data_IF_144360764769
#
_entry.id   IF_144360764769
#
_cell.length_a   1.000
_cell.length_b   1.000
_cell.length_c   1.000
_cell.angle_alpha   90.00
_cell.angle_beta   90.00
_cell.angle_gamma   90.00
#
_symmetry.space_group_name_H-M   'P 1'
#
loop_
_entity.id
_entity.type
_entity.pdbx_description
1 polymer ?
#
# COMPACT_ATOMS: atom_id res chain seq x y z
N UNK A 1 10.10 6.16 23.69
CA UNK A 1 10.55 5.81 21.66
C UNK A 1 9.03 6.02 21.49
N UNK A 2 8.51 7.72 20.81
CA UNK A 2 7.74 8.03 20.21
C UNK A 2 7.85 8.40 18.99
N UNK A 3 7.34 7.90 18.34
CA UNK A 3 6.63 8.59 16.64
C UNK A 3 6.21 7.64 15.52
N UNK A 4 4.90 6.38 15.85
CA UNK A 4 4.00 6.18 14.80
C UNK A 4 2.94 7.48 14.98
N UNK A 5 3.12 8.26 14.01
CA UNK A 5 2.51 9.22 12.65
C UNK A 5 3.27 8.98 12.10
N UNK A 6 2.76 8.69 11.19
CA UNK A 6 2.91 9.15 9.15
C UNK A 6 4.04 10.27 9.19
N UNK A 7 5.03 10.72 9.71
CA UNK A 7 5.83 11.64 8.98
C UNK A 7 6.05 11.78 8.22
N UNK A 8 4.88 12.07 7.08
CA UNK A 8 5.46 13.41 5.90
C UNK A 8 6.60 14.03 6.86
N UNK A 9 7.79 13.33 5.56
CA UNK A 9 9.25 14.10 6.03
C UNK A 9 8.86 15.62 5.67
N UNK A 10 8.19 16.61 5.75
CA UNK A 10 8.05 17.89 6.24
C UNK A 10 9.33 18.33 6.92
N UNK A 11 10.46 17.65 6.04
CA UNK A 11 12.21 17.87 6.29
C UNK A 11 12.61 18.63 4.95
N UNK A 12 12.97 20.08 5.25
CA UNK A 12 13.78 20.19 3.96
C UNK A 12 14.77 19.57 3.62
N UNK A 13 14.93 18.62 2.85
CA UNK A 13 15.74 17.66 2.34
C UNK A 13 16.26 18.65 1.48
N UNK A 14 17.52 19.07 1.39
CA UNK A 14 18.44 19.93 0.45
C UNK A 14 18.51 18.74 -0.75
N UNK A 15 17.86 18.98 -1.63
CA UNK A 15 18.09 18.22 -3.44
C UNK A 15 19.48 18.28 -3.27
N UNK A 16 20.23 19.32 -3.41
CA UNK A 16 21.49 19.33 -3.43
C UNK A 16 22.22 18.45 -2.89
N UNK A 17 21.44 17.53 -2.29
CA UNK A 17 22.32 17.09 -0.88
C UNK A 17 22.64 15.53 -1.48
N UNK A 18 21.24 15.04 -2.53
CA UNK A 18 21.37 14.06 -3.37
C UNK A 18 21.92 13.51 -4.45
N UNK A 19 23.06 12.98 -4.54
CA UNK A 19 23.31 11.97 -5.25
C UNK A 19 23.21 10.89 -6.34
N UNK A 20 21.88 10.25 -5.66
CA UNK A 20 21.27 9.07 -6.63
C UNK A 20 19.86 9.31 -6.61
N UNK A 21 19.12 8.84 -7.57
CA UNK A 21 17.77 8.58 -7.66
C UNK A 21 17.24 7.42 -8.41
N UNK A 22 16.09 6.55 -7.61
CA UNK A 22 15.29 5.65 -7.83
C UNK A 22 14.24 6.30 -8.71
N UNK A 23 14.04 6.11 -10.16
CA UNK A 23 12.60 6.47 -10.37
C UNK A 23 11.29 5.92 -11.35
N UNK A 24 10.17 5.81 -10.73
CA UNK A 24 9.15 4.49 -11.16
C UNK A 24 7.54 5.49 -10.76
N UNK A 25 6.36 4.42 -10.76
CA UNK A 25 5.22 4.72 -9.93
C UNK A 25 5.04 4.56 -8.92
N UNK A 26 5.75 3.19 -8.66
CA UNK A 26 6.17 2.62 -7.22
C UNK A 26 5.07 2.33 -6.49
N UNK A 27 4.27 2.08 -7.05
CA UNK A 27 2.71 1.60 -6.23
C UNK A 27 2.52 0.57 -5.46
N UNK A 28 2.17 -0.03 -4.33
CA UNK A 28 2.46 -0.93 -3.48
C UNK A 28 3.40 -0.90 -2.91
N UNK A 29 4.85 -0.32 -3.14
CA UNK A 29 6.21 -0.51 -2.87
C UNK A 29 6.51 -1.85 -2.62
N UNK A 30 6.77 -2.37 -3.30
CA UNK A 30 6.94 -4.60 -3.43
C UNK A 30 8.30 -4.63 -3.68
N UNK A 31 8.59 -6.04 -3.63
CA UNK A 31 10.05 -6.75 -3.24
C UNK A 31 10.57 -6.05 -4.64
N UNK A 32 10.01 -5.62 -6.31
CA UNK A 32 11.09 -5.29 -6.80
C UNK A 32 11.50 -3.79 -7.08
N UNK A 33 10.49 -2.81 -6.01
CA UNK A 33 10.47 -1.48 -6.24
C UNK A 33 11.73 -1.53 -5.32
N UNK A 34 11.69 -2.61 -3.90
CA UNK A 34 12.90 -2.20 -3.23
C UNK A 34 14.67 -2.64 -3.86
N UNK A 35 14.10 -3.56 -4.85
CA UNK A 35 15.17 -3.79 -5.30
C UNK A 35 16.04 -2.60 -6.00
N UNK A 36 15.39 -1.81 -6.53
CA UNK A 36 15.86 -0.39 -6.95
C UNK A 36 16.74 0.13 -5.92
N UNK A 37 15.59 0.44 -4.94
CA UNK A 37 15.95 1.25 -3.76
C UNK A 37 17.16 1.00 -3.12
N UNK A 38 17.70 -0.26 -3.06
CA UNK A 38 18.98 -1.17 -2.72
C UNK A 38 20.30 -0.71 -3.04
N UNK A 39 20.18 -0.35 -4.63
CA UNK A 39 21.01 0.26 -5.93
C UNK A 39 21.33 1.98 -5.38
N UNK A 40 20.62 2.76 -4.27
CA UNK A 40 21.18 3.66 -4.43
C UNK A 40 21.74 4.11 -3.38
N UNK A 41 22.67 5.16 -3.27
CA UNK A 41 23.57 5.72 -2.61
C UNK A 41 23.33 5.92 -1.01
N UNK A 42 23.96 5.99 -0.06
CA UNK A 42 23.63 6.13 0.97
C UNK A 42 22.83 7.81 0.94
N UNK A 43 23.39 8.91 0.03
CA UNK A 43 22.41 9.84 0.11
C UNK A 43 21.83 9.88 -0.98
N UNK A 44 21.24 9.00 -1.54
CA UNK A 44 19.82 8.50 -2.34
C UNK A 44 18.14 9.14 -2.28
N UNK A 45 17.42 9.26 -3.28
CA UNK A 45 16.28 9.59 -3.49
C UNK A 45 15.22 8.88 -3.84
N UNK A 46 13.97 8.84 -4.13
CA UNK A 46 13.22 8.49 -4.73
C UNK A 46 12.42 9.07 -5.42
N UNK A 47 12.40 9.38 -6.94
CA UNK A 47 11.13 10.02 -7.38
C UNK A 47 10.00 8.94 -8.20
N UNK A 48 8.56 9.49 -7.69
CA UNK A 48 7.62 8.96 -7.44
C UNK A 48 7.03 9.80 -8.61
N UNK A 49 6.30 8.65 -9.62
CA UNK A 49 5.57 9.79 -10.45
C UNK A 49 4.07 9.05 -10.48
N UNK A 50 3.43 10.54 -10.18
CA UNK A 50 1.86 9.75 -9.81
C UNK A 50 0.75 9.95 -10.84
N UNK A 51 -0.13 8.93 -11.02
CA UNK A 51 -0.73 9.70 -12.39
C UNK A 51 -2.68 9.96 -11.98
N UNK A 52 -2.51 9.66 -10.04
CA UNK A 52 -4.07 10.08 -10.15
C UNK A 52 -4.57 9.42 -9.50
N UNK A 53 -4.43 7.45 -9.45
CA UNK A 53 -5.45 6.87 -9.68
C UNK A 53 -5.35 5.77 -7.86
N UNK A 54 -6.50 5.13 -7.74
CA UNK A 54 -6.38 4.89 -6.20
C UNK A 54 -5.57 3.83 -6.36
N UNK A 55 -4.60 3.75 -5.28
CA UNK A 55 -3.13 2.72 -4.64
C UNK A 55 -2.98 1.78 -4.47
N UNK A 56 -2.46 0.81 -4.34
CA UNK A 56 -2.64 0.07 -3.52
C UNK A 56 -1.52 0.57 -2.27
N UNK A 57 -0.87 1.63 -2.09
CA UNK A 57 -0.25 2.32 -1.93
C UNK A 57 -0.32 3.62 -1.61
N UNK A 58 -1.03 4.25 -0.66
CA UNK A 58 -0.95 5.86 -1.63
C UNK A 58 0.23 6.40 -1.15
N UNK A 59 0.17 8.11 -1.90
CA UNK A 59 1.91 8.77 -1.27
C UNK A 59 2.11 8.90 -0.02
N UNK A 60 0.69 9.41 0.59
CA UNK A 60 1.01 9.92 1.86
C UNK A 60 1.39 8.50 3.39
N UNK A 61 1.63 7.18 2.47
CA UNK A 61 2.17 5.65 3.62
C UNK A 61 3.14 5.83 2.85
N UNK A 62 3.70 5.87 1.06
CA UNK A 62 4.85 5.24 0.80
C UNK A 62 6.39 5.63 1.68
N UNK A 63 6.28 6.66 2.46
CA UNK A 63 7.45 6.75 3.19
C UNK A 63 7.69 6.27 4.16
N UNK A 64 6.99 5.04 4.63
CA UNK A 64 6.39 4.20 5.68
C UNK A 64 7.55 2.71 5.43
N UNK A 65 8.13 2.69 3.89
CA UNK A 65 8.21 1.83 2.93
C UNK A 65 9.77 1.93 2.67
N UNK A 66 10.43 2.23 2.83
CA UNK A 66 11.53 3.10 2.71
C UNK A 66 12.31 4.51 3.73
N UNK A 67 13.82 4.39 3.73
CA UNK A 67 14.61 4.88 4.60
C UNK A 67 14.74 6.34 3.26
N UNK A 68 14.74 6.61 1.95
CA UNK A 68 14.52 7.21 1.50
C UNK A 68 13.77 8.55 1.18
N UNK A 69 14.57 9.54 1.20
CA UNK A 69 13.07 10.78 1.20
C UNK A 69 12.83 10.30 -0.37
N UNK A 70 10.86 10.86 -0.74
CA UNK A 70 10.29 10.74 -1.32
C UNK A 70 10.13 11.83 -2.28
N UNK A 71 10.31 12.59 -3.30
CA UNK A 71 9.69 13.39 -4.07
C UNK A 71 8.68 13.00 -5.32
N UNK A 72 7.43 13.82 -5.24
CA UNK A 72 6.33 12.97 -5.87
C UNK A 72 6.65 14.14 -7.02
N UNK A 73 6.17 13.46 -8.40
CA UNK A 73 6.42 14.08 -9.63
C UNK A 73 4.85 14.23 -10.24
N UNK A 74 4.14 14.82 -10.36
CA UNK A 74 3.03 14.82 -11.42
C UNK A 74 2.89 14.32 -12.58
N UNK A 75 2.52 13.52 -13.10
CA UNK A 75 2.66 13.12 -14.24
C UNK A 75 2.00 13.69 -15.36
N UNK A 76 1.37 15.21 -15.20
CA UNK A 76 0.59 16.16 -15.95
C UNK A 76 1.31 17.14 -16.11
N UNK A 77 2.68 16.97 -15.62
CA UNK A 77 3.76 18.28 -15.18
C UNK A 77 5.18 17.95 -16.16
N UNK A 78 5.00 16.83 -16.50
CA UNK A 78 6.35 16.07 -17.10
C UNK A 78 5.95 15.31 -18.37
N UNK A 79 4.94 15.14 -18.47
CA UNK A 79 4.40 14.81 -20.04
C UNK A 79 4.26 14.94 -20.86
N UNK A 80 4.67 16.42 -21.29
CA UNK A 80 5.08 17.19 -22.81
C UNK A 80 6.65 17.26 -22.86
N UNK A 81 7.51 16.75 -21.35
CA UNK A 81 8.81 17.05 -21.93
C UNK A 81 9.37 16.04 -22.73
N UNK A 82 10.31 16.29 -23.52
CA UNK A 82 11.37 15.12 -24.61
C UNK A 82 12.20 14.73 -23.60
N UNK A 83 13.34 13.52 -23.95
CA UNK A 83 14.11 12.59 -22.86
C UNK A 83 14.89 13.53 -22.79
N UNK A 84 15.41 14.29 -23.38
CA UNK A 84 16.82 15.83 -23.29
C UNK A 84 16.34 16.80 -22.06
N UNK A 85 15.34 16.74 -21.95
CA UNK A 85 14.07 17.94 -21.41
C UNK A 85 14.06 17.22 -19.88
N UNK A 86 13.09 16.20 -19.82
CA UNK A 86 13.34 15.28 -18.82
C UNK A 86 14.99 15.12 -17.42
N UNK A 87 15.58 14.90 -18.31
CA UNK A 87 17.12 14.54 -17.84
C UNK A 87 17.56 16.02 -17.50
N UNK A 88 17.81 16.60 -17.83
CA UNK A 88 17.68 18.58 -17.61
C UNK A 88 17.21 19.19 -16.57
N UNK A 89 15.90 18.70 -16.14
CA UNK A 89 15.19 18.91 -15.52
C UNK A 89 15.60 18.10 -14.15
N UNK A 90 15.22 16.91 -14.03
CA UNK A 90 16.80 16.18 -13.01
C UNK A 90 17.63 16.77 -12.58
N UNK A 91 18.44 16.89 -13.51
CA UNK A 91 20.14 17.81 -13.03
C UNK A 91 19.66 18.93 -12.91
N UNK A 92 18.65 19.71 -13.12
CA UNK A 92 18.43 21.14 -12.37
C UNK A 92 18.00 21.07 -11.04
N UNK A 93 17.01 20.00 -10.85
CA UNK A 93 16.26 19.81 -9.32
C UNK A 93 17.26 18.79 -8.44
N UNK A 94 18.35 18.12 -8.64
CA UNK A 94 19.46 17.38 -8.46
C UNK A 94 20.62 17.49 -8.12
N UNK A 95 21.31 18.74 -8.05
CA UNK A 95 22.66 19.66 -8.86
C UNK A 95 23.75 18.52 -8.52
N UNK A 96 24.11 17.59 -7.53
CA UNK A 96 24.70 16.52 -7.10
C UNK A 96 24.45 15.41 -7.82
N UNK A 97 23.34 15.04 -8.68
CA UNK A 97 23.20 13.77 -9.47
C UNK A 97 23.64 13.25 -10.05
N UNK A 98 24.77 12.03 -9.97
CA UNK A 98 25.85 11.11 -10.46
C UNK A 98 24.77 10.07 -10.92
N UNK A 99 23.99 9.37 -10.14
CA UNK A 99 23.53 8.27 -10.69
C UNK A 99 21.50 8.12 -10.74
N UNK A 100 21.44 7.08 -11.63
CA UNK A 100 20.32 7.20 -11.88
C UNK A 100 20.01 5.35 -11.96
N UNK A 101 18.80 5.04 -11.14
CA UNK A 101 18.12 3.48 -10.82
C UNK A 101 16.78 3.75 -11.34
N UNK A 102 16.94 2.28 -12.39
CA UNK A 102 15.63 2.34 -12.70
C UNK A 102 14.85 0.72 -13.42
N UNK A 103 13.87 0.38 -13.54
CA UNK A 103 13.08 -0.73 -13.69
C UNK A 103 13.89 -1.12 -15.37
N UNK A 104 14.13 -2.28 -15.61
CA UNK A 104 14.04 -2.95 -16.96
C UNK A 104 13.44 -1.93 -18.19
N UNK A 105 11.85 -2.10 -17.80
CA UNK A 105 11.06 -1.27 -18.47
C UNK A 105 10.32 0.22 -18.37
N UNK A 106 11.84 0.87 -17.84
CA UNK A 106 11.42 2.26 -17.89
C UNK A 106 11.26 2.61 -18.65
N UNK A 107 10.07 3.76 -19.26
CA UNK A 107 10.39 4.70 -20.50
C UNK A 107 9.95 6.22 -19.90
N UNK A 108 10.76 7.15 -20.72
CA UNK A 108 10.07 8.34 -20.31
C UNK A 108 10.35 9.37 -21.43
N UNK A 109 9.89 10.66 -21.30
CA UNK A 109 9.75 11.79 -22.52
C UNK A 109 8.34 11.74 -22.97
N UNK A 110 8.34 12.52 -23.72
CA UNK A 110 6.62 12.51 -24.37
C UNK A 110 6.62 11.17 -24.95
N UNK A 111 4.91 10.71 -24.78
CA UNK A 111 4.48 9.39 -25.51
C UNK A 111 5.69 7.91 -25.45
N UNK A 112 6.38 8.31 -23.99
CA UNK A 112 7.11 6.92 -23.66
C UNK A 112 8.46 6.67 -25.05
N UNK A 113 8.87 8.25 -25.67
CA UNK A 113 9.93 7.62 -26.87
C UNK A 113 11.03 7.53 -26.45
N UNK A 114 11.31 7.29 -25.18
CA UNK A 114 12.68 6.74 -24.79
C UNK A 114 12.79 5.58 -24.28
N UNK A 115 13.74 4.97 -24.23
CA UNK A 115 14.00 3.76 -23.21
C UNK A 115 15.17 4.27 -22.46
N UNK A 116 15.53 2.55 -21.31
CA UNK A 116 16.90 3.18 -20.59
C UNK A 116 18.13 2.70 -21.22
N UNK A 117 18.36 2.25 -22.74
CA UNK A 117 19.56 2.62 -23.29
C UNK A 117 19.37 4.15 -23.69
N UNK A 118 18.76 4.87 -24.34
CA UNK A 118 18.38 6.46 -24.16
C UNK A 118 19.08 7.07 -23.23
N UNK A 119 18.35 6.64 -22.30
CA UNK A 119 18.80 6.89 -20.76
C UNK A 119 20.20 6.77 -20.51
N UNK A 120 20.84 5.81 -20.70
CA UNK A 120 22.58 5.48 -21.02
C UNK A 120 23.68 6.53 -21.92
N UNK A 121 22.10 7.18 -22.70
CA UNK A 121 23.67 7.60 -23.89
C UNK A 121 23.44 9.83 -23.61
N UNK A 122 22.01 9.70 -23.11
CA UNK A 122 22.07 11.14 -22.87
C UNK A 122 22.46 11.78 -20.99
N UNK A 123 22.36 10.70 -20.61
CA UNK A 123 22.57 11.20 -18.63
C UNK A 123 24.36 10.69 -18.77
N UNK A 124 25.26 11.47 -18.27
CA UNK A 124 26.71 11.36 -18.37
C UNK A 124 27.06 10.85 -17.41
N UNK A 125 26.02 10.50 -16.23
CA UNK A 125 26.33 9.71 -15.12
C UNK A 125 26.33 8.08 -14.86
N UNK A 126 25.93 7.52 -13.94
CA UNK A 126 25.80 6.31 -13.69
C UNK A 126 23.93 5.75 -14.35
N UNK A 127 23.90 4.99 -14.74
CA UNK A 127 22.53 3.98 -14.82
C UNK A 127 22.62 2.90 -15.10
N UNK A 128 22.17 2.13 -13.67
CA UNK A 128 21.52 1.17 -13.11
C UNK A 128 20.44 1.01 -13.46
N UNK A 129 20.33 -0.33 -14.76
CA UNK A 129 18.63 -0.55 -14.62
C UNK A 129 18.79 -1.80 -14.04
N UNK A 130 17.77 -2.74 -13.24
CA UNK A 130 17.32 -3.27 -12.42
C UNK A 130 16.26 -4.34 -13.32
N UNK A 131 17.11 -5.73 -13.48
CA UNK A 131 16.15 -6.53 -14.66
C UNK A 131 15.47 -6.81 -14.04
N UNK A 132 14.12 -7.72 -14.82
CA UNK A 132 12.95 -8.13 -14.68
C UNK A 132 12.80 -8.89 -13.01
N UNK A 133 12.42 -8.28 -12.13
CA UNK A 133 12.31 -9.16 -10.75
C UNK A 133 11.29 -10.22 -10.15
N UNK A 134 11.29 -11.46 -10.56
CA UNK A 134 10.08 -12.97 -10.57
C UNK A 134 10.45 -13.27 -9.04
N UNK A 135 8.82 -13.81 -8.41
CA UNK A 135 8.81 -14.25 -7.28
C UNK A 135 8.21 -15.90 -8.17
N UNK A 136 8.75 -16.87 -7.93
CA UNK A 136 8.44 -18.34 -8.43
C UNK A 136 8.20 -18.11 -9.53
N UNK A 137 9.07 -17.62 -10.65
CA UNK A 137 8.82 -17.49 -11.94
C UNK A 137 8.22 -16.53 -12.78
N UNK A 138 7.15 -15.95 -11.25
CA UNK A 138 6.21 -14.93 -12.04
C UNK A 138 6.61 -13.43 -11.70
N UNK A 139 6.21 -12.87 -12.78
CA UNK A 139 6.92 -11.71 -12.99
C UNK A 139 6.07 -10.85 -11.67
N UNK A 140 7.25 -9.53 -11.23
CA UNK A 140 6.39 -8.65 -10.02
C UNK A 140 6.03 -7.40 -10.10
N UNK A 141 4.92 -7.40 -10.75
CA UNK A 141 4.60 -5.48 -11.24
C UNK A 141 3.60 -5.47 -10.37
N UNK A 142 2.79 -4.03 -10.00
CA UNK A 142 1.71 -3.42 -9.18
C UNK A 142 0.40 -4.31 -10.27
N UNK A 143 0.39 -4.41 -11.21
CA UNK A 143 -0.89 -4.70 -11.77
C UNK A 143 -0.97 -6.32 -11.54
N UNK A 144 0.07 -7.03 -11.21
CA UNK A 144 -0.90 -8.41 -10.47
C UNK A 144 -0.94 -8.31 -8.90
N UNK A 145 -0.28 -7.52 -8.61
CA UNK A 145 -0.52 -7.35 -6.85
C UNK A 145 -2.02 -6.91 -6.44
N UNK A 146 -2.47 -6.03 -7.44
CA UNK A 146 -3.63 -5.81 -7.54
C UNK A 146 -4.71 -6.08 -8.32
N UNK A 147 -4.39 -7.52 -8.70
CA UNK A 147 -5.48 -8.18 -9.28
C UNK A 147 -5.55 -9.79 -8.06
N UNK A 148 -4.56 -9.65 -7.35
CA UNK A 148 -4.62 -10.83 -6.30
C UNK A 148 -5.30 -10.18 -4.92
N UNK A 149 -5.03 -8.79 -4.89
CA UNK A 149 -6.08 -8.30 -4.21
C UNK A 149 -7.59 -7.88 -4.34
N UNK A 150 -7.89 -7.84 -5.69
CA UNK A 150 -9.25 -7.91 -6.30
C UNK A 150 -9.58 -9.40 -6.41
N UNK A 151 -8.98 -10.34 -6.15
CA UNK A 151 -9.48 -11.66 -5.84
C UNK A 151 -9.37 -12.19 -4.79
N UNK A 152 -9.31 -11.31 -3.72
CA UNK A 152 -8.54 -11.40 -2.36
C UNK A 152 -7.95 -13.03 -2.23
N UNK A 153 -6.74 -12.84 -3.01
CA UNK A 153 -5.84 -13.81 -2.81
C UNK A 153 -4.47 -12.90 -1.74
N UNK A 154 -4.74 -12.66 -0.58
CA UNK A 154 -4.23 -12.05 0.11
C UNK A 154 -2.46 -12.30 0.74
N UNK A 155 -2.57 -13.75 0.80
CA UNK A 155 -1.87 -14.37 0.57
C UNK A 155 -0.61 -13.84 -0.48
N UNK A 156 -0.72 -14.10 -1.37
CA UNK A 156 -0.11 -14.01 -2.75
C UNK A 156 0.42 -12.64 -2.98
N UNK A 157 -0.77 -11.63 -2.60
CA UNK A 157 -0.41 -10.14 -2.86
C UNK A 157 0.69 -9.97 -1.66
N UNK A 158 0.45 -10.68 -0.48
CA UNK A 158 1.06 -10.11 0.42
C UNK A 158 2.93 -10.54 0.27
N UNK A 159 2.77 -11.85 -0.31
CA UNK A 159 4.16 -12.59 -0.92
C UNK A 159 4.97 -11.61 -2.01
N UNK A 160 3.83 -10.97 -2.88
CA UNK A 160 4.80 -10.32 -4.39
C UNK A 160 5.36 -8.74 -3.33
N UNK A 161 4.18 -7.90 -2.19
CA UNK A 161 4.73 -6.77 -1.34
C UNK A 161 5.43 -7.08 -0.71
N UNK A 162 6.26 -8.17 -0.01
CA UNK A 162 7.22 -8.40 0.56
C UNK A 162 6.59 -8.53 1.84
N UNK A 163 5.16 -7.88 2.58
CA UNK A 163 4.88 -7.47 3.41
C UNK A 163 3.52 -7.97 3.54
N UNK A 164 2.78 -7.60 5.06
CA UNK A 164 1.28 -7.94 4.95
C UNK A 164 0.57 -6.34 4.14
N UNK A 165 -0.39 -6.72 3.08
CA UNK A 165 -1.04 -5.73 2.63
C UNK A 165 -1.96 -4.78 3.76
N UNK A 166 -1.22 -3.20 3.75
CA UNK A 166 -1.89 -2.53 5.08
C UNK A 166 -2.98 -1.52 4.29
N UNK A 167 -3.74 -1.33 5.14
CA UNK A 167 -4.73 0.12 4.81
C UNK A 167 -4.97 0.83 6.02
N UNK A 168 -5.53 1.84 5.60
CA UNK A 168 -5.83 3.12 6.67
C UNK A 168 -7.39 3.50 6.95
N UNK A 169 -7.59 3.57 7.86
CA UNK A 169 -9.40 3.77 7.77
C UNK A 169 -9.79 4.95 8.94
N UNK A 170 -10.57 5.92 8.81
CA UNK A 170 -10.76 6.85 9.74
C UNK A 170 -12.00 6.02 10.81
N UNK A 171 -11.75 5.32 12.39
CA UNK A 171 -12.68 4.76 12.98
C UNK A 171 -14.16 6.62 12.81
N UNK A 172 -15.14 5.02 12.64
CA UNK A 172 -16.43 5.83 12.47
C UNK A 172 -17.40 5.53 13.77
N UNK A 173 -18.45 5.93 14.00
CA UNK A 173 -19.58 5.93 15.16
C UNK A 173 -20.58 4.55 14.25
N UNK A 174 -20.42 3.17 14.93
CA UNK A 174 -21.28 2.62 13.69
C UNK A 174 -22.94 2.47 14.72
N UNK A 175 -23.77 1.88 13.72
CA UNK A 175 -24.96 1.62 14.52
C UNK A 175 -25.44 1.53 15.80
N UNK A 176 -24.56 0.80 16.44
CA UNK A 176 -24.36 0.45 17.91
C UNK A 176 -25.01 -1.78 18.04
N UNK A 177 -25.57 -1.24 16.38
CA UNK A 177 -26.48 -2.73 16.42
C UNK A 177 -25.80 -4.01 16.54
N UNK A 178 -24.76 -3.96 16.22
CA UNK A 178 -23.27 -5.17 15.95
C UNK A 178 -23.33 -5.65 17.74
N UNK A 179 -23.05 -4.63 18.34
CA UNK A 179 -22.47 -5.15 19.88
C UNK A 179 -23.82 -5.69 20.69
N UNK A 180 -25.31 -5.32 20.51
CA UNK A 180 -25.86 -5.79 20.74
C UNK A 180 -26.51 -7.01 20.39
N UNK A 181 -26.45 -7.50 19.80
CA UNK A 181 -26.90 -8.84 18.39
C UNK A 181 -25.98 -9.95 18.27
N UNK A 182 -24.43 -9.59 17.82
CA UNK A 182 -23.23 -9.79 17.32
C UNK A 182 -22.17 -10.14 18.34
N UNK A 183 -21.27 -9.01 17.89
CA UNK A 183 -20.17 -8.87 18.34
C UNK A 183 -19.52 -7.40 18.48
N UNK A 184 -18.96 -6.85 19.48
CA UNK A 184 -18.35 -5.55 19.37
C UNK A 184 -17.58 -5.35 17.88
N UNK A 185 -17.28 -4.20 17.37
CA UNK A 185 -16.77 -4.34 15.86
C UNK A 185 -16.32 -3.01 15.51
N UNK A 186 -15.26 -2.43 15.35
CA UNK A 186 -14.39 -1.29 15.04
C UNK A 186 -15.40 -0.80 13.34
N UNK A 187 -15.75 0.34 13.05
CA UNK A 187 -16.17 0.32 12.10
C UNK A 187 -14.91 1.88 10.94
N UNK A 188 -14.54 1.56 10.09
CA UNK A 188 -14.04 2.16 9.50
C UNK A 188 -14.57 3.22 8.35
N UNK A 189 -13.96 4.02 7.59
CA UNK A 189 -14.11 4.80 6.67
C UNK A 189 -12.90 4.87 5.97
N UNK A 190 -12.43 4.02 4.98
CA UNK A 190 -11.16 3.98 4.25
C UNK A 190 -11.36 4.92 2.98
N UNK A 191 -10.33 5.57 2.47
CA UNK A 191 -10.20 6.28 1.16
C UNK A 191 -9.15 5.82 0.65
N UNK A 192 -9.07 6.14 -0.27
CA UNK A 192 -7.22 5.97 -1.63
C UNK A 192 -7.05 5.11 -1.51
N UNK A 193 -7.17 3.63 -0.34
CA UNK A 193 -6.78 2.28 -0.67
C UNK A 193 -7.46 1.69 -1.35
N UNK A 194 -6.82 0.64 -2.42
CA UNK A 194 -7.28 -0.75 -3.21
C UNK A 194 -7.62 -1.19 -1.92
N UNK A 195 -9.13 -1.16 -1.96
CA UNK A 195 -9.77 -2.55 -0.82
C UNK A 195 -9.68 -4.01 -1.51
N UNK A 196 -9.44 -4.92 -0.94
CA UNK A 196 -9.47 -6.60 -1.59
C UNK A 196 -10.65 -6.57 -1.61
N UNK A 197 -11.15 -7.53 -2.56
CA UNK A 197 -12.41 -8.31 -2.56
C UNK A 197 -13.12 -8.57 -1.06
N UNK A 198 -14.30 -8.59 -1.61
CA UNK A 198 -15.44 -8.32 -0.26
C UNK A 198 -15.30 -10.25 0.12
N UNK A 199 -15.00 -9.97 1.74
CA UNK A 199 -14.88 -11.27 2.21
C UNK A 199 -14.42 -10.73 3.79
N UNK A 200 -14.23 -12.19 4.58
CA UNK A 200 -13.95 -11.89 5.91
C UNK A 200 -12.41 -12.63 5.95
N UNK A 201 -11.52 -12.22 6.29
CA UNK A 201 -10.32 -12.19 6.56
C UNK A 201 -9.91 -12.15 7.73
N UNK A 202 -8.67 -12.89 7.88
CA UNK A 202 -7.40 -13.00 9.27
C UNK A 202 -7.05 -11.35 9.51
N UNK A 203 -7.03 -11.04 10.23
CA UNK A 203 -6.45 -9.29 10.30
C UNK A 203 -5.77 -8.70 11.46
N UNK A 204 -4.43 -8.01 11.25
CA UNK A 204 -4.05 -7.84 12.96
C UNK A 204 -4.62 -5.79 12.43
N UNK A 205 -5.01 -5.28 13.68
CA UNK A 205 -5.88 -4.38 13.82
C UNK A 205 -4.98 -3.49 14.72
N UNK A 206 -4.44 -2.16 14.27
CA UNK A 206 -3.68 -1.65 14.91
C UNK A 206 -4.42 0.22 15.31
N UNK A 207 -4.73 0.34 16.94
CA UNK A 207 -5.11 1.21 17.16
C UNK A 207 -4.12 1.85 18.49
N UNK A 208 -4.08 2.92 18.39
CA UNK A 208 -3.62 3.94 19.49
C UNK A 208 -1.76 3.41 19.27
N UNK A 209 -1.26 2.94 18.03
CA UNK A 209 -0.06 2.16 17.95
C UNK A 209 0.31 0.58 18.02
N UNK A 210 -0.90 0.00 18.89
CA UNK A 210 -1.03 -1.22 19.50
C UNK A 210 -1.36 -1.97 18.28
N UNK A 211 -0.77 -3.30 18.11
CA UNK A 211 -1.25 -3.86 17.15
C UNK A 211 -1.46 -5.12 18.06
N UNK A 212 -3.13 -5.24 17.57
CA UNK A 212 -3.91 -6.90 17.65
C UNK A 212 -4.30 -7.77 16.99
N UNK A 213 -4.65 -8.92 17.06
CA UNK A 213 -5.17 -9.95 16.21
C UNK A 213 -6.48 -9.42 16.26
N UNK A 214 -7.44 -10.01 14.64
CA UNK A 214 -8.12 -9.36 14.64
C UNK A 214 -9.13 -10.35 13.34
N UNK A 215 -10.36 -10.30 13.28
CA UNK A 215 -10.68 -10.83 12.22
C UNK A 215 -11.49 -9.27 11.25
N UNK A 216 -11.64 -9.17 10.11
CA UNK A 216 -12.27 -7.87 9.35
C UNK A 216 -13.06 -8.47 8.68
N UNK A 217 -14.29 -7.34 8.31
CA UNK A 217 -14.92 -7.96 7.17
C UNK A 217 -15.13 -6.61 6.22
N UNK A 218 -15.30 -7.13 4.91
CA UNK A 218 -15.38 -5.81 3.82
C UNK A 218 -16.30 -6.34 3.09
N UNK A 219 -16.99 -6.08 2.40
CA UNK A 219 -18.24 -5.90 1.70
C UNK A 219 -19.51 -5.10 2.17
N UNK A 220 -20.36 -5.02 1.35
CA UNK A 220 -21.67 -5.29 1.50
C UNK A 220 -22.44 -5.98 2.79
N UNK A 221 -22.94 -5.32 3.88
CA UNK A 221 -23.64 -5.90 4.36
C UNK A 221 -25.38 -6.49 4.11
N UNK A 222 -25.35 -7.33 3.10
CA UNK A 222 -26.83 -8.11 2.47
C UNK A 222 -27.46 -8.85 3.50
N UNK A 223 -27.60 -9.02 4.32
CA UNK A 223 -28.13 -9.68 5.79
C UNK A 223 -28.67 -8.45 6.52
N UNK A 224 -28.24 -7.16 6.53
CA UNK A 224 -28.84 -5.90 7.23
C UNK A 224 -28.99 -4.66 6.61
N UNK A 225 -28.35 -3.34 6.67
CA UNK A 225 -28.62 -2.39 5.50
C UNK A 225 -28.06 -2.29 4.31
N UNK A 226 -27.65 -3.42 3.88
CA UNK A 226 -26.89 -3.76 2.36
C UNK A 226 -25.81 -2.37 2.14
N UNK A 227 -25.23 -1.91 3.27
CA UNK A 227 -24.45 -0.90 2.76
C UNK A 227 -23.00 -1.42 2.75
N UNK A 228 -22.61 -0.92 2.03
CA UNK A 228 -20.62 -1.39 1.83
C UNK A 228 -20.17 -0.91 3.63
N UNK A 229 -19.49 -1.83 3.80
CA UNK A 229 -18.58 -1.78 5.57
C UNK A 229 -17.27 -2.19 5.30
N UNK A 230 -16.51 -1.48 5.93
CA UNK A 230 -15.24 -2.30 6.59
C UNK A 230 -15.23 -2.17 7.87
N UNK A 231 -15.34 -3.11 8.38
CA UNK A 231 -15.71 -3.40 10.10
C UNK A 231 -14.31 -4.40 10.78
N UNK A 232 -14.08 -4.09 11.71
CA UNK A 232 -12.81 -4.95 12.44
C UNK A 232 -12.95 -5.32 13.62
N UNK A 233 -13.42 -6.91 14.18
CA UNK A 233 -13.37 -7.26 15.34
C UNK A 233 -11.87 -7.62 15.67
N UNK A 234 -11.73 -7.21 17.06
CA UNK A 234 -10.42 -7.54 17.99
C UNK A 234 -10.73 -8.69 18.77
N UNK A 235 -9.52 -9.82 18.73
CA UNK A 235 -9.74 -11.39 19.25
C UNK A 235 -9.38 -10.78 20.84
N UNK A 236 -10.38 -11.39 21.86
CA UNK A 236 -9.92 -11.65 23.24
C UNK A 236 -9.54 -10.38 24.14
N UNK A 237 -10.23 -9.32 22.98
CA UNK A 237 -10.80 -8.07 23.92
C UNK A 237 -11.90 -7.20 23.91
N UNK A 238 -12.04 -6.83 24.78
CA UNK A 238 -13.05 -6.13 24.69
C UNK A 238 -12.75 -4.40 25.26
N UNK A 239 -13.68 -3.74 25.19
CA UNK A 239 -13.69 -1.85 25.58
C UNK A 239 -11.97 -1.40 25.04
N UNK A 240 -11.82 -1.16 23.50
CA UNK A 240 -10.54 -0.73 23.49
C UNK A 240 -11.02 0.55 23.27
N UNK A 241 -10.58 1.59 24.10
CA UNK A 241 -10.83 3.07 23.79
C UNK A 241 -10.22 3.37 22.60
N UNK A 242 -10.64 4.04 21.43
CA UNK A 242 -10.62 4.38 20.50
C UNK A 242 -10.07 6.15 21.40
N UNK A 243 -8.54 6.85 20.84
CA UNK A 243 -8.38 7.50 21.02
C UNK A 243 -7.66 8.20 19.55
N UNK A 244 -6.97 7.62 19.23
CA UNK A 244 -6.70 7.89 17.69
C UNK A 244 -7.53 7.85 16.94
N UNK A 245 -8.37 8.47 15.88
CA UNK A 245 -9.55 7.79 14.55
C UNK A 245 -8.75 6.87 13.67
N UNK A 246 -7.31 7.27 13.87
CA UNK A 246 -6.43 6.49 12.35
C UNK A 246 -6.21 5.04 13.39
N UNK A 247 -7.32 4.35 12.84
CA UNK A 247 -6.87 3.00 13.06
C UNK A 247 -6.24 2.19 11.56
N UNK A 248 -5.27 1.17 11.95
CA UNK A 248 -4.69 0.65 10.27
C UNK A 248 -5.53 -1.03 10.64
N UNK A 249 -5.58 -1.64 9.33
CA UNK A 249 -5.88 -2.82 9.36
C UNK A 249 -4.62 -3.95 8.43
N UNK A 250 -3.94 -4.55 8.62
CA UNK A 250 -3.02 -5.25 8.23
C UNK A 250 -3.83 -6.74 7.69
N UNK A 251 -3.72 -7.34 6.39
CA UNK A 251 -4.53 -8.58 6.00
C UNK A 251 -3.68 -9.68 5.88
N UNK A 252 -3.79 -10.84 6.43
CA UNK A 252 -3.05 -12.30 6.43
C UNK A 252 -3.67 -12.77 5.96
N UNK A 253 -4.93 -12.94 5.43
CA UNK A 253 -5.85 -14.32 4.89
C UNK A 253 -7.06 -14.11 4.72
N UNK A 254 -7.39 -14.53 3.65
CA UNK A 254 -9.19 -14.44 3.74
C UNK A 254 -9.44 -16.13 3.92
N UNK A 255 -10.72 -15.53 4.92
CA UNK A 255 -11.55 -16.85 5.62
C UNK A 255 -12.43 -17.26 4.52
N UNK A 256 -13.35 -16.09 3.88
CA UNK A 256 -13.98 -16.73 3.46
C UNK A 256 -14.93 -15.44 2.18
N UNK A 257 -15.61 -15.54 1.68
CA UNK A 257 -16.28 -14.74 0.66
C UNK A 257 -17.34 -13.87 1.08
N UNK A 258 -18.17 -12.74 1.18
CA UNK A 258 -19.00 -12.09 1.48
C UNK A 258 -20.14 -12.91 0.49
N UNK A 259 -21.13 -13.11 1.81
CA UNK A 259 -22.38 -13.77 1.53
C UNK A 259 -23.47 -13.08 2.11
N UNK A 260 -25.00 -13.49 1.42
CA UNK A 260 -26.14 -12.71 2.23
C UNK A 260 -26.72 -14.52 3.54
N UNK A 261 -27.06 -14.48 4.22
CA UNK A 261 -28.05 -15.34 5.27
C UNK A 261 -29.75 -14.65 5.10
N UNK A 262 -30.43 -15.86 5.24
CA UNK A 262 -31.69 -16.14 5.49
C UNK A 262 -32.16 -15.15 6.76
N UNK A 263 -31.50 -15.39 8.25
CA UNK A 263 -32.19 -14.99 9.41
C UNK A 263 -30.65 -14.36 9.90
N UNK A 264 -30.93 -13.39 10.82
CA UNK A 264 -29.87 -13.48 11.82
C UNK A 264 -29.19 -14.52 12.85
N UNK A 265 -29.65 -15.41 12.98
CA UNK A 265 -28.92 -16.48 14.00
C UNK A 265 -28.53 -17.41 13.03
N UNK A 266 -28.23 -17.52 11.52
CA UNK A 266 -27.98 -17.84 11.01
C UNK A 266 -26.10 -16.69 10.85
N UNK A 267 -26.39 -15.60 10.53
CA UNK A 267 -25.47 -14.48 10.23
C UNK A 267 -24.37 -14.82 11.81
N UNK A 268 -25.24 -15.10 12.66
CA UNK A 268 -24.04 -14.53 14.13
C UNK A 268 -23.46 -15.86 14.27
N UNK A 269 -24.01 -17.37 14.04
CA UNK A 269 -23.27 -18.40 13.82
C UNK A 269 -22.10 -18.30 12.85
N UNK A 270 -22.64 -17.66 11.76
CA UNK A 270 -21.11 -17.62 10.84
C UNK A 270 -20.02 -16.82 11.54
N UNK A 271 -20.54 -15.50 11.97
CA UNK A 271 -19.77 -14.20 12.69
C UNK A 271 -18.73 -15.46 13.53
N UNK A 272 -19.50 -15.89 14.40
CA UNK A 272 -18.80 -16.96 15.49
C UNK A 272 -17.80 -18.08 14.98
N UNK A 273 -18.19 -18.78 13.65
CA UNK A 273 -16.76 -19.75 13.35
C UNK A 273 -15.57 -18.98 12.48
N UNK A 274 -16.04 -17.57 12.02
CA UNK A 274 -15.10 -16.54 11.27
C UNK A 274 -14.26 -16.36 12.51
N UNK A 275 -14.45 -16.11 13.67
CA UNK A 275 -13.70 -16.02 14.71
C UNK A 275 -13.19 -16.81 15.39
N UNK A 276 -13.38 -17.87 15.50
CA UNK A 276 -13.16 -19.46 15.99
C UNK A 276 -11.75 -19.92 14.99
N UNK A 277 -11.65 -19.60 13.37
CA UNK A 277 -10.87 -20.15 12.83
C UNK A 277 -10.24 -18.85 12.70
N UNK A 278 -10.22 -17.86 13.28
CA UNK A 278 -8.80 -16.95 13.29
C UNK A 278 -8.48 -16.69 14.33
N UNK A 279 -9.20 -17.37 15.67
CA UNK A 279 -8.30 -17.86 17.12
C UNK A 279 -7.48 -19.14 16.81
N UNK A 280 -7.86 -19.76 16.43
CA UNK A 280 -7.32 -21.48 15.49
C UNK A 280 -5.78 -21.04 15.08
N UNK A 281 -5.92 -19.94 14.11
CA UNK A 281 -4.58 -19.26 13.30
C UNK A 281 -3.61 -18.61 13.96
N UNK A 282 -4.12 -17.89 15.41
CA UNK A 282 -2.95 -16.93 16.06
C UNK A 282 -2.63 -17.86 17.45
N UNK A 283 -3.54 -18.70 17.61
CA UNK A 283 -2.94 -19.51 18.96
C UNK A 283 -3.51 -21.18 19.16
#
# INVERSE_FOLDING_TARGET
MKKSSSILVKNNIDKNSIDSIAIGGFDGMHIAHQELFKNLNPKGAIISIETGYASITPKNYRQEYTKYPIFYYDLEDIKALDGADFIEMLKNDFKNLKKIVVGFDFCFGKNRAYKTQDLKKIFDGEVVVIPEIKLNNFPVHSRYIREFLLNGDIEKANSFLGKEYKIFGKHIVGQGLGKKEFVATINLNVNEFLLPQSGVYITKTIVNDIEYNSVSFLGHRGSTDGKFAVETHILNQENIEIKDENVQIKFIRRIRENRKFDNFLELKNQILKDIDIAKKYFY
#
